data_IF_076525793633
#
_entry.id   IF_076525793633
#
_cell.length_a   1.000
_cell.length_b   1.000
_cell.length_c   1.000
_cell.angle_alpha   90.00
_cell.angle_beta   90.00
_cell.angle_gamma   90.00
#
_symmetry.space_group_name_H-M   'P 1'
#
loop_
_entity.id
_entity.type
_entity.pdbx_description
1 polymer ?
#
# COMPACT_ATOMS: atom_id res chain seq x y z
N UNK A 1 -64.61 0.76 51.36
CA UNK A 1 -64.88 1.99 52.09
C UNK A 1 -63.34 2.93 50.94
N UNK A 2 -63.86 3.79 50.26
CA UNK A 2 -63.97 5.36 50.32
C UNK A 2 -62.41 6.24 50.57
N UNK A 3 -62.57 6.70 49.16
CA UNK A 3 -61.70 7.81 48.61
C UNK A 3 -61.87 9.44 49.67
N UNK A 4 -60.85 10.03 49.86
CA UNK A 4 -60.98 11.49 49.08
C UNK A 4 -59.91 11.50 48.30
N UNK A 5 -60.32 12.64 47.34
CA UNK A 5 -60.17 13.70 46.81
C UNK A 5 -59.66 15.02 47.41
N UNK A 6 -59.03 15.89 46.86
CA UNK A 6 -58.92 17.34 46.38
C UNK A 6 -58.35 18.42 46.59
N UNK A 7 -57.35 18.77 45.54
CA UNK A 7 -57.60 20.68 46.09
C UNK A 7 -55.88 20.22 45.80
N UNK A 8 -55.27 22.03 45.36
CA UNK A 8 -55.36 22.32 44.32
C UNK A 8 -54.14 23.38 44.31
N UNK A 9 -53.98 24.13 42.92
CA UNK A 9 -53.02 25.22 42.56
C UNK A 9 -51.58 25.42 43.23
N UNK A 10 -50.68 25.56 42.18
CA UNK A 10 -50.01 27.00 42.18
C UNK A 10 -49.25 26.88 41.12
N UNK A 11 -48.94 28.25 40.20
CA UNK A 11 -48.14 28.22 38.94
C UNK A 11 -47.01 29.18 39.46
N UNK A 12 -45.75 29.12 38.47
CA UNK A 12 -44.80 30.22 38.47
C UNK A 12 -44.31 30.26 37.03
N UNK A 13 -44.87 31.16 36.09
CA UNK A 13 -44.49 31.95 34.58
C UNK A 13 -43.48 31.97 35.14
N UNK A 14 -42.17 31.62 34.01
CA UNK A 14 -40.59 32.32 33.93
C UNK A 14 -40.62 32.92 32.77
N UNK A 15 -40.77 34.16 32.53
CA UNK A 15 -40.57 35.01 31.70
C UNK A 15 -39.02 35.52 31.44
N UNK A 16 -38.31 35.25 30.75
CA UNK A 16 -37.15 34.89 30.15
C UNK A 16 -36.77 36.16 28.85
N UNK A 17 -36.78 37.05 29.01
CA UNK A 17 -36.60 38.46 28.35
C UNK A 17 -34.83 37.99 27.37
N UNK A 18 -34.79 37.39 26.54
CA UNK A 18 -33.60 37.62 25.84
C UNK A 18 -33.58 38.58 24.63
N UNK A 19 -33.14 39.54 24.27
CA UNK A 19 -33.02 40.97 23.93
C UNK A 19 -32.05 40.24 22.02
N UNK A 20 -32.29 40.95 21.34
CA UNK A 20 -31.79 40.55 19.61
C UNK A 20 -30.47 41.17 19.60
N UNK A 21 -29.66 40.17 19.77
CA UNK A 21 -28.34 40.40 19.15
C UNK A 21 -27.83 40.82 17.89
N UNK A 22 -27.26 41.81 17.23
CA UNK A 22 -27.61 42.15 16.00
C UNK A 22 -26.96 41.22 15.21
N UNK A 23 -27.14 41.33 13.41
CA UNK A 23 -26.89 40.35 12.32
C UNK A 23 -25.07 41.03 12.63
N UNK A 24 -24.24 39.97 12.06
CA UNK A 24 -22.62 40.28 11.12
C UNK A 24 -22.94 39.39 9.58
N UNK A 25 -22.73 40.47 8.66
CA UNK A 25 -22.27 40.04 7.95
C UNK A 25 -21.57 38.90 7.24
N UNK A 26 -21.38 38.43 6.39
CA UNK A 26 -20.31 37.49 5.98
C UNK A 26 -19.21 38.29 5.40
N UNK A 27 -18.18 38.47 6.33
CA UNK A 27 -16.69 38.94 5.96
C UNK A 27 -15.88 37.63 4.79
N UNK A 28 -16.32 38.16 3.03
CA UNK A 28 -15.29 37.63 2.93
C UNK A 28 -13.88 37.33 2.78
N UNK A 29 -13.36 35.82 3.96
CA UNK A 29 -12.14 35.66 3.69
C UNK A 29 -11.77 35.21 2.09
N UNK A 30 -10.75 35.89 1.56
CA UNK A 30 -10.32 34.85 0.49
C UNK A 30 -9.70 33.42 0.59
N UNK A 31 -10.95 32.84 0.40
CA UNK A 31 -9.77 30.89 0.10
C UNK A 31 -8.80 31.63 -0.63
N UNK A 32 -7.55 31.69 -0.20
CA UNK A 32 -6.23 30.76 -0.73
C UNK A 32 -6.25 29.32 -0.91
N UNK A 33 -6.21 28.84 -1.97
CA UNK A 33 -6.50 27.27 -1.71
C UNK A 33 -4.76 27.15 -1.19
N UNK A 34 -5.36 26.69 0.05
CA UNK A 34 -4.41 25.70 1.02
C UNK A 34 -4.05 24.12 0.61
N UNK A 35 -3.00 24.01 -0.36
CA UNK A 35 -2.94 22.97 -0.46
C UNK A 35 -3.81 21.73 0.01
N UNK A 36 -4.31 20.63 -0.92
CA UNK A 36 -4.55 19.52 -0.37
C UNK A 36 -3.23 18.47 -0.36
N UNK A 37 -2.86 18.61 0.62
CA UNK A 37 -1.89 17.25 1.36
C UNK A 37 -2.59 17.06 2.65
N UNK A 38 -3.20 15.63 2.08
CA UNK A 38 -3.58 15.00 3.29
C UNK A 38 -5.26 14.39 2.75
N UNK A 39 -4.75 13.13 1.73
CA UNK A 39 -5.83 12.02 2.29
C UNK A 39 -6.20 11.43 3.28
N UNK A 40 -6.93 11.48 4.08
CA UNK A 40 -7.25 10.70 5.27
C UNK A 40 -6.72 9.16 5.02
N UNK A 41 -5.97 8.28 5.76
CA UNK A 41 -5.80 7.19 6.40
C UNK A 41 -6.89 6.25 6.41
N UNK A 42 -7.71 5.81 5.98
CA UNK A 42 -9.00 5.00 6.30
C UNK A 42 -9.17 4.37 7.18
N UNK A 43 -10.17 4.36 8.59
CA UNK A 43 -9.97 3.58 9.52
C UNK A 43 -9.88 2.54 9.52
N UNK A 44 -8.84 1.46 10.78
CA UNK A 44 -7.95 0.18 10.04
C UNK A 44 -8.82 -1.02 10.65
N UNK A 45 -10.34 -0.42 10.31
CA UNK A 45 -11.72 -1.92 10.09
C UNK A 45 -11.65 -2.15 8.77
N UNK A 46 -12.37 -1.61 8.02
CA UNK A 46 -12.93 -2.18 6.55
C UNK A 46 -12.16 -1.90 5.52
N UNK A 47 -10.72 -0.89 5.59
CA UNK A 47 -10.24 -1.12 4.24
C UNK A 47 -9.60 -2.05 4.31
N UNK A 48 -9.17 -3.42 5.45
CA UNK A 48 -8.58 -3.69 4.94
C UNK A 48 -8.71 -5.21 4.28
N UNK A 49 -10.29 -5.47 3.53
CA UNK A 49 -10.77 -6.56 2.99
C UNK A 49 -10.67 -6.30 1.22
N UNK A 50 -10.98 -4.93 1.11
CA UNK A 50 -10.99 -4.45 -0.55
C UNK A 50 -10.25 -3.85 -1.36
N UNK A 51 -8.56 -3.63 -0.95
CA UNK A 51 -7.77 -3.02 -1.17
C UNK A 51 -6.30 -3.97 -1.88
N UNK A 52 -6.47 -5.15 -1.99
CA UNK A 52 -5.55 -5.83 -2.14
C UNK A 52 -5.55 -6.19 -3.23
N UNK A 53 -4.96 -4.94 -4.49
CA UNK A 53 -4.44 -5.34 -5.65
C UNK A 53 -3.14 -6.13 -6.09
N UNK A 54 -3.41 -6.65 -6.84
CA UNK A 54 -1.97 -7.56 -7.15
C UNK A 54 -1.31 -6.61 -8.11
N UNK A 55 -0.29 -6.59 -7.66
CA UNK A 55 0.80 -6.32 -8.33
C UNK A 55 1.54 -6.71 -9.48
N UNK A 56 1.40 -7.12 -10.66
CA UNK A 56 2.42 -7.55 -11.48
C UNK A 56 3.46 -7.69 -11.62
N UNK A 57 4.50 -8.70 -11.67
CA UNK A 57 5.99 -8.40 -11.99
C UNK A 57 6.51 -9.18 -13.41
N UNK A 58 7.13 -8.61 -13.70
CA UNK A 58 7.22 -9.26 -15.37
C UNK A 58 8.72 -9.59 -15.20
N UNK A 59 9.43 -9.53 -14.23
CA UNK A 59 10.44 -9.58 -13.63
C UNK A 59 10.34 -11.23 -12.93
N UNK A 60 10.05 -11.35 -12.17
CA UNK A 60 9.10 -12.91 -11.33
C UNK A 60 8.11 -13.31 -12.02
N UNK A 61 7.66 -12.84 -13.06
CA UNK A 61 6.54 -13.66 -13.21
C UNK A 61 5.55 -14.02 -12.86
N UNK A 62 5.02 -13.29 -11.64
CA UNK A 62 4.12 -13.17 -10.49
C UNK A 62 3.48 -12.37 -10.38
N UNK A 63 2.32 -12.70 -9.88
CA UNK A 63 1.34 -11.15 -8.75
C UNK A 63 1.62 -11.20 -7.56
N UNK A 64 1.55 -10.51 -6.87
CA UNK A 64 1.57 -10.33 -5.75
C UNK A 64 0.75 -9.42 -4.83
N UNK A 65 0.16 -9.37 -3.86
CA UNK A 65 -0.42 -8.75 -3.18
C UNK A 65 0.39 -8.26 -1.84
N UNK A 66 0.42 -6.77 -1.81
CA UNK A 66 1.16 -5.82 -1.03
C UNK A 66 0.26 -6.09 0.53
N UNK A 67 1.23 -6.73 1.85
CA UNK A 67 0.39 -7.10 2.92
C UNK A 67 1.10 -6.67 4.54
N UNK A 68 0.44 -5.73 5.19
CA UNK A 68 0.69 -5.57 6.33
C UNK A 68 0.99 -7.08 6.88
N UNK A 69 2.64 -7.51 7.72
CA UNK A 69 2.85 -8.50 8.73
C UNK A 69 3.27 -7.91 9.52
N UNK A 70 2.57 -8.61 10.77
CA UNK A 70 3.37 -8.55 12.15
C UNK A 70 3.11 -10.33 12.78
N UNK A 71 4.32 -10.34 13.00
CA UNK A 71 4.95 -11.15 13.91
C UNK A 71 5.64 -10.71 15.20
N UNK A 72 5.83 -11.83 16.49
CA UNK A 72 6.54 -11.06 17.85
C UNK A 72 7.41 -9.92 17.63
N UNK A 73 7.27 -8.96 17.89
CA UNK A 73 8.02 -7.76 18.09
C UNK A 73 8.63 -7.27 16.95
N UNK A 74 8.27 -7.45 15.66
CA UNK A 74 8.45 -7.02 14.60
C UNK A 74 6.97 -6.63 13.60
N UNK A 75 6.65 -5.16 12.64
CA UNK A 75 6.09 -5.50 11.60
C UNK A 75 6.65 -4.94 10.81
N UNK A 76 6.03 -5.51 9.53
CA UNK A 76 6.45 -4.86 8.34
C UNK A 76 5.73 -5.23 7.24
N UNK A 77 5.78 -4.55 5.83
CA UNK A 77 5.36 -4.66 4.63
C UNK A 77 6.29 -6.34 4.13
N UNK A 78 5.47 -6.74 3.41
CA UNK A 78 5.43 -7.96 2.20
C UNK A 78 4.48 -8.37 0.98
N UNK A 79 5.18 -9.02 0.07
CA UNK A 79 4.48 -9.04 -1.23
C UNK A 79 4.12 -10.71 -1.11
N UNK A 80 3.10 -11.29 -0.79
CA UNK A 80 2.42 -12.28 -0.93
C UNK A 80 2.64 -12.50 -2.65
N UNK A 81 2.72 -13.44 -2.51
CA UNK A 81 2.52 -14.62 -4.09
C UNK A 81 0.72 -15.17 -4.07
N UNK A 82 0.07 -14.22 -5.18
CA UNK A 82 -1.02 -15.00 -5.45
C UNK A 82 -1.28 -16.03 -7.12
N UNK A 83 -0.35 -15.41 -7.91
CA UNK A 83 -0.20 -15.95 -8.70
C UNK A 83 0.93 -16.11 -9.30
N UNK A 84 1.61 -17.46 -10.20
CA UNK A 84 2.54 -17.24 -10.82
C UNK A 84 3.21 -18.09 -12.31
N UNK A 85 3.99 -17.57 -13.18
CA UNK A 85 3.42 -18.32 -14.45
C UNK A 85 4.79 -19.46 -14.27
N UNK A 86 4.30 -20.40 -14.96
CA UNK A 86 4.73 -21.71 -15.33
C UNK A 86 6.51 -21.57 -14.91
N UNK A 87 7.03 -20.53 -16.14
CA UNK A 87 8.38 -20.51 -16.39
C UNK A 87 8.54 -19.11 -15.32
N UNK A 88 8.24 -18.72 -14.14
CA UNK A 88 8.60 -17.86 -12.76
C UNK A 88 10.00 -18.78 -12.38
N UNK A 89 10.81 -17.77 -12.09
CA UNK A 89 12.15 -17.75 -11.95
C UNK A 89 12.00 -18.40 -9.92
N UNK A 90 10.52 -18.01 -9.75
CA UNK A 90 10.37 -18.24 -8.38
C UNK A 90 9.66 -19.78 -7.81
N UNK A 91 9.22 -20.13 -8.85
CA UNK A 91 8.57 -21.47 -9.21
C UNK A 91 10.24 -22.66 -9.23
N UNK A 92 11.01 -21.92 -10.07
CA UNK A 92 12.21 -22.78 -9.92
C UNK A 92 12.96 -22.95 -8.36
N UNK A 93 13.11 -22.03 -7.76
CA UNK A 93 13.86 -22.15 -6.29
C UNK A 93 12.38 -22.17 -5.77
N UNK A 94 11.54 -23.52 -5.80
CA UNK A 94 10.66 -24.00 -5.06
C UNK A 94 9.46 -22.94 -3.60
N UNK A 95 9.39 -21.62 -4.34
CA UNK A 95 8.32 -21.08 -4.39
C UNK A 95 6.83 -21.19 -4.53
N UNK A 96 6.32 -20.91 -3.63
CA UNK A 96 4.40 -21.30 -3.87
C UNK A 96 3.90 -20.37 -3.64
N UNK A 97 2.45 -20.54 -4.42
CA UNK A 97 1.60 -19.54 -3.80
C UNK A 97 1.02 -19.58 -2.35
N UNK A 98 0.92 -18.34 -1.63
CA UNK A 98 0.82 -17.89 -0.53
C UNK A 98 2.29 -17.44 0.22
N UNK A 99 3.00 -18.10 -0.45
CA UNK A 99 4.64 -17.55 0.16
C UNK A 99 4.69 -15.75 0.27
N UNK A 100 5.58 -15.44 1.37
CA UNK A 100 5.81 -13.87 1.35
C UNK A 100 7.03 -13.84 0.98
N UNK A 101 7.19 -12.84 -0.25
CA UNK A 101 8.92 -12.40 -0.35
C UNK A 101 8.63 -11.04 0.50
N UNK A 102 10.09 -10.50 1.43
CA UNK A 102 10.11 -9.72 2.20
C UNK A 102 11.43 -8.92 1.05
N UNK A 103 12.33 -9.23 1.01
CA UNK A 103 13.53 -8.61 0.18
C UNK A 103 14.12 -9.02 -0.97
N UNK A 104 14.59 -8.41 -1.58
CA UNK A 104 15.53 -8.64 -3.25
C UNK A 104 16.90 -8.25 -2.58
N UNK A 105 17.75 -8.56 -2.90
CA UNK A 105 19.47 -8.65 -2.58
C UNK A 105 19.45 -7.63 -1.51
N UNK A 106 18.78 -7.50 -0.34
CA UNK A 106 18.46 -7.07 0.94
C UNK A 106 18.14 -6.20 1.03
N UNK A 107 17.31 -5.57 0.03
CA UNK A 107 15.97 -4.46 -0.40
C UNK A 107 14.66 -5.03 0.03
N UNK A 108 14.12 -4.57 1.20
CA UNK A 108 12.68 -4.60 1.41
C UNK A 108 11.69 -4.22 0.20
N UNK A 109 10.99 -5.50 -0.14
CA UNK A 109 9.90 -4.96 -1.54
C UNK A 109 9.26 -3.86 -1.56
N UNK A 110 8.99 -3.28 -0.26
CA UNK A 110 8.03 -2.15 0.23
C UNK A 110 9.04 -1.37 -0.42
N UNK A 111 10.08 -1.05 -0.28
CA UNK A 111 11.12 0.02 -0.74
C UNK A 111 10.56 1.20 -1.56
N UNK A 112 10.17 2.22 -1.39
CA UNK A 112 9.73 3.16 -2.64
C UNK A 112 8.43 2.73 -3.29
N UNK A 113 7.56 1.93 -2.91
CA UNK A 113 6.35 1.68 -3.20
C UNK A 113 5.68 2.84 -3.42
N UNK A 114 4.48 3.23 -4.05
CA UNK A 114 3.60 4.27 -4.45
C UNK A 114 2.00 3.47 -4.57
N UNK A 115 1.12 4.41 -4.76
CA UNK A 115 -0.52 4.03 -4.89
C UNK A 115 -0.55 4.59 -6.40
N UNK A 116 -0.37 3.35 -7.46
CA UNK A 116 -0.97 3.57 -8.93
C UNK A 116 -2.25 3.74 -9.22
N UNK A 117 -2.84 5.26 -8.69
CA UNK A 117 -4.40 5.52 -8.70
C UNK A 117 -4.84 4.82 -10.33
N UNK A 118 -3.76 5.04 -11.80
CA UNK A 118 -4.10 4.22 -13.52
C UNK A 118 -4.28 3.08 -12.61
N UNK A 119 -3.50 2.44 -12.35
CA UNK A 119 -3.85 0.67 -12.03
C UNK A 119 -4.94 0.23 -10.98
N UNK A 120 -5.35 1.32 -9.86
CA UNK A 120 -5.78 0.84 -8.81
C UNK A 120 -4.57 -0.32 -8.21
N UNK A 121 -3.37 -0.14 -7.89
CA UNK A 121 -2.42 -1.00 -7.58
C UNK A 121 -1.53 -0.85 -7.13
N UNK A 122 -1.02 -0.94 -6.00
CA UNK A 122 0.11 -0.90 -5.02
C UNK A 122 1.62 -1.14 -5.91
N UNK A 123 2.23 -0.02 -6.96
CA UNK A 123 3.46 -0.48 -7.51
C UNK A 123 4.53 -0.69 -6.21
N UNK A 124 5.28 -1.63 -6.80
CA UNK A 124 6.54 -1.95 -6.03
C UNK A 124 7.51 -2.42 -6.86
N UNK A 125 8.44 -0.63 -7.00
CA UNK A 125 9.56 -0.85 -7.96
C UNK A 125 10.50 -1.97 -7.42
N UNK A 126 10.70 -2.46 -6.54
CA UNK A 126 12.36 -3.26 -6.07
C UNK A 126 11.52 -4.95 -6.81
N UNK A 127 10.25 -4.75 -7.26
CA UNK A 127 10.53 -5.86 -8.16
C UNK A 127 10.85 -6.16 -9.70
N UNK A 128 11.22 -5.01 -9.77
CA UNK A 128 11.53 -4.74 -11.36
C UNK A 128 13.20 -4.41 -11.63
N UNK A 129 13.44 -4.22 -10.52
CA UNK A 129 14.66 -3.16 -10.47
C UNK A 129 16.00 -4.25 -10.03
N UNK A 130 15.37 -5.45 -9.78
CA UNK A 130 16.22 -6.68 -9.48
C UNK A 130 16.62 -7.67 -11.05
N UNK A 131 18.13 -7.93 -10.71
CA UNK A 131 18.27 -8.59 -12.59
C UNK A 131 19.65 -9.62 -11.85
N UNK A 132 19.97 -10.67 -13.33
CA UNK A 132 20.48 -11.42 -12.98
C UNK A 132 20.06 -12.89 -11.59
N UNK A 133 21.65 -13.18 -11.24
CA UNK A 133 21.48 -13.90 -9.86
C UNK A 133 21.19 -12.92 -8.48
N UNK A 134 19.72 -13.23 -7.83
CA UNK A 134 18.94 -11.87 -7.22
C UNK A 134 18.76 -13.18 -5.80
N UNK A 135 19.07 -12.59 -4.48
CA UNK A 135 18.94 -12.89 -3.68
C UNK A 135 17.69 -12.77 -2.97
N UNK A 136 16.79 -13.56 -2.78
CA UNK A 136 14.85 -13.54 -2.60
C UNK A 136 15.17 -14.01 -1.12
N UNK A 137 14.70 -13.20 0.00
CA UNK A 137 14.19 -13.50 1.34
C UNK A 137 12.56 -13.45 1.17
N UNK A 138 12.25 -14.64 1.53
CA UNK A 138 11.16 -15.60 1.94
C UNK A 138 10.08 -16.33 3.34
N UNK A 139 9.08 -15.99 3.49
CA UNK A 139 8.63 -16.26 4.88
C UNK A 139 7.83 -17.27 4.17
N UNK A 140 7.76 -18.99 4.55
CA UNK A 140 6.70 -19.71 3.54
C UNK A 140 5.68 -19.73 4.08
N UNK A 141 4.18 -19.73 3.60
CA UNK A 141 2.93 -19.87 4.00
C UNK A 141 2.86 -21.23 5.09
N UNK A 142 1.60 -20.31 5.76
CA UNK A 142 1.63 -21.22 7.25
C UNK A 142 2.47 -21.37 8.10
N UNK A 143 3.79 -20.39 7.79
CA UNK A 143 5.20 -20.92 8.93
C UNK A 143 5.79 -19.14 9.10
N UNK A 144 6.17 -19.72 9.91
CA UNK A 144 7.65 -18.39 10.26
C UNK A 144 9.05 -18.72 9.73
N UNK A 145 9.14 -19.69 9.05
CA UNK A 145 10.39 -20.02 8.47
C UNK A 145 10.70 -19.25 7.10
N UNK A 146 11.58 -18.37 8.00
CA UNK A 146 12.63 -17.30 6.54
C UNK A 146 13.64 -18.03 5.73
N UNK A 147 13.45 -17.85 4.61
CA UNK A 147 14.64 -18.47 3.15
C UNK A 147 15.23 -17.31 2.97
N UNK A 148 16.42 -17.62 2.45
CA UNK A 148 17.02 -16.71 1.45
C UNK A 148 18.05 -17.75 0.51
N UNK A 149 16.90 -17.55 -1.09
CA UNK A 149 17.11 -18.33 -1.76
C UNK A 149 17.56 -17.53 -3.14
N UNK A 150 18.11 -18.06 -3.90
CA UNK A 150 18.97 -17.19 -5.01
C UNK A 150 18.15 -17.62 -6.52
N UNK A 151 17.36 -16.67 -7.27
CA UNK A 151 17.16 -16.93 -8.02
C UNK A 151 17.56 -15.99 -9.42
N UNK A 152 17.83 -16.60 -10.84
CA UNK A 152 18.27 -15.86 -11.50
C UNK A 152 17.07 -15.02 -12.30
N UNK A 153 16.95 -13.87 -12.56
CA UNK A 153 15.93 -12.94 -13.02
C UNK A 153 16.36 -12.46 -14.36
N UNK A 154 17.12 -12.75 -14.91
CA UNK A 154 17.82 -12.75 -16.46
C UNK A 154 18.47 -11.15 -16.04
N UNK A 155 19.17 -11.00 -17.54
CA UNK A 155 19.83 -10.06 -17.46
C UNK A 155 19.37 -8.60 -17.75
N UNK A 156 19.68 -7.68 -17.41
CA UNK A 156 19.01 -6.08 -16.93
C UNK A 156 18.71 -5.88 -18.77
N UNK A 157 17.27 -5.20 -18.70
CA UNK A 157 16.58 -4.62 -20.01
C UNK A 157 17.89 -3.76 -20.61
N UNK A 158 19.14 -4.06 -21.15
CA UNK A 158 19.73 -3.19 -22.06
C UNK A 158 18.48 -2.68 -22.72
N UNK A 159 18.59 -1.18 -22.96
CA UNK A 159 17.91 -0.37 -23.69
C UNK A 159 18.62 -0.85 -25.16
N UNK A 160 17.28 -1.40 -26.16
CA UNK A 160 17.83 -1.65 -27.42
C UNK A 160 18.83 -0.33 -27.96
N UNK A 161 20.25 -0.70 -27.91
CA UNK A 161 20.61 0.65 -28.94
C UNK A 161 19.39 1.35 -29.98
N UNK A 162 19.24 2.77 -29.09
CA UNK A 162 18.65 3.62 -30.35
C UNK A 162 19.41 3.92 -31.21
N UNK A 163 18.52 3.24 -32.72
CA UNK A 163 19.16 3.58 -34.06
C UNK A 163 19.97 2.00 -34.53
N UNK A 164 19.34 1.39 -35.27
CA UNK A 164 20.29 0.83 -36.61
C UNK A 164 20.61 1.84 -37.39
N UNK A 165 22.02 2.82 -37.34
CA UNK A 165 22.65 3.14 -37.93
C UNK A 165 23.79 4.59 -37.24
N UNK A 166 24.32 4.25 -36.11
CA UNK A 166 25.21 5.26 -35.30
C UNK A 166 26.68 4.65 -35.33
N UNK A 167 27.54 5.04 -36.56
CA UNK A 167 28.90 3.83 -36.27
C UNK A 167 30.10 4.19 -35.56
N UNK A 168 30.50 3.33 -34.68
CA UNK A 168 31.94 3.12 -34.46
C UNK A 168 31.89 3.55 -32.71
N UNK A 169 31.48 2.54 -31.68
CA UNK A 169 32.08 2.91 -30.41
C UNK A 169 32.03 1.10 -30.04
N UNK A 170 33.37 0.66 -30.37
CA UNK A 170 34.00 -0.40 -29.64
C UNK A 170 33.39 -0.45 -28.48
N UNK A 171 33.31 -1.24 -27.34
CA UNK A 171 33.52 -1.25 -26.22
C UNK A 171 34.49 -1.62 -25.47
N UNK A 172 35.36 -0.31 -24.85
CA UNK A 172 36.54 -0.32 -24.39
C UNK A 172 36.36 -1.93 -23.08
N UNK A 173 37.14 -2.64 -23.50
CA UNK A 173 37.64 -3.95 -22.84
C UNK A 173 38.63 -3.27 -21.64
N UNK A 174 38.19 -2.66 -20.61
CA UNK A 174 39.24 -2.74 -19.39
C UNK A 174 39.81 -3.79 -18.93
N UNK A 175 41.11 -4.10 -18.92
CA UNK A 175 42.12 -5.02 -18.74
C UNK A 175 41.51 -5.43 -16.77
#
# INVERSE_FOLDING_TARGET
MHRPLLHATLAFAAVALSSPALAQSPAFQQQVPQQAVGQPIPNGGQVARQMMSAHRSNRLKAEFTLQWMQIPNFSFWGARITSMDQDSPLRQIGLQLGDVVTRLDGTRVSTGKWWDQSRGVWALPQMERHFGRTQIRNIRSGTTLVRNEYADLGPRWQVPSPYPGGGGGTPIIVP
#
